data_IF_700946887326
#
_entry.id   IF_700946887326
#
_cell.length_a   1.000
_cell.length_b   1.000
_cell.length_c   1.000
_cell.angle_alpha   90.00
_cell.angle_beta   90.00
_cell.angle_gamma   90.00
#
_symmetry.space_group_name_H-M   'P 1'
#
loop_
_entity.id
_entity.type
_entity.pdbx_description
1 polymer ?
#
# COMPACT_ATOMS: atom_id res chain seq x y z
N UNK A 1 7.64 8.10 -20.44
CA UNK A 1 7.14 8.84 -21.69
C UNK A 1 6.43 9.55 -20.48
N UNK A 2 4.96 9.09 -20.55
CA UNK A 2 4.02 10.08 -19.69
C UNK A 2 3.74 9.44 -18.22
N UNK A 3 4.82 10.09 -17.65
CA UNK A 3 4.49 10.02 -16.10
C UNK A 3 3.38 10.43 -15.31
N UNK A 4 2.62 9.45 -14.94
CA UNK A 4 1.10 9.86 -14.45
C UNK A 4 1.38 9.61 -12.91
N UNK A 5 0.89 10.45 -12.06
CA UNK A 5 0.53 10.64 -11.04
C UNK A 5 -0.24 9.76 -10.18
N UNK A 6 0.09 8.22 -9.71
CA UNK A 6 -0.82 7.30 -10.13
C UNK A 6 -1.80 7.53 -8.55
N UNK A 7 -0.69 8.04 -7.74
CA UNK A 7 -1.15 8.31 -6.09
C UNK A 7 -0.15 8.68 -5.59
N UNK A 8 -0.27 8.84 -4.26
CA UNK A 8 1.13 9.66 -3.24
C UNK A 8 0.86 8.32 -1.89
N UNK A 9 1.48 7.79 -0.92
CA UNK A 9 1.79 7.53 0.16
C UNK A 9 2.56 8.07 1.23
N UNK A 10 2.40 8.09 2.32
CA UNK A 10 2.90 8.89 3.66
C UNK A 10 3.36 7.42 4.23
N UNK A 11 4.59 7.33 4.89
CA UNK A 11 5.39 5.90 5.48
C UNK A 11 6.08 6.94 6.49
N UNK A 12 5.21 6.50 7.65
CA UNK A 12 6.20 6.49 8.85
C UNK A 12 6.83 5.31 10.30
N UNK A 13 7.28 5.45 11.21
CA UNK A 13 7.94 4.48 11.65
C UNK A 13 6.72 4.38 12.75
N UNK A 14 6.72 2.91 13.12
CA UNK A 14 6.22 2.27 14.27
C UNK A 14 5.68 3.04 15.48
N UNK A 15 6.94 3.52 15.82
CA UNK A 15 7.09 4.78 17.21
C UNK A 15 5.64 6.01 17.11
N UNK A 16 5.78 6.75 15.40
CA UNK A 16 4.95 7.70 15.26
C UNK A 16 3.48 7.06 14.77
N UNK A 17 3.09 5.70 14.72
CA UNK A 17 2.00 5.25 13.99
C UNK A 17 1.75 4.85 15.62
N UNK A 18 2.28 4.71 16.66
CA UNK A 18 1.75 4.71 18.16
C UNK A 18 0.98 5.57 18.39
N UNK A 19 1.59 6.85 18.59
CA UNK A 19 1.59 7.94 18.94
C UNK A 19 0.24 9.28 18.25
N UNK A 20 -0.29 7.97 17.14
CA UNK A 20 -1.30 8.79 15.91
C UNK A 20 -2.90 8.44 17.14
N UNK A 21 -3.79 9.54 16.75
CA UNK A 21 -5.08 9.31 17.54
C UNK A 21 -6.01 7.99 16.66
N UNK A 22 -6.44 6.91 17.65
CA UNK A 22 -6.97 5.70 17.12
C UNK A 22 -7.96 5.87 15.27
N UNK A 23 -8.82 7.13 15.78
CA UNK A 23 -9.67 7.40 14.44
C UNK A 23 -8.62 7.20 13.44
N UNK A 24 -7.72 8.27 13.61
CA UNK A 24 -6.28 7.82 12.45
C UNK A 24 -5.17 6.91 11.77
N UNK A 25 -5.19 6.04 12.87
CA UNK A 25 -4.47 4.81 13.29
C UNK A 25 -5.49 4.03 12.42
N UNK A 26 -6.68 3.99 11.89
CA UNK A 26 -7.35 3.13 11.25
C UNK A 26 -7.12 3.47 9.86
N UNK A 27 -6.62 4.58 9.09
CA UNK A 27 -6.53 5.11 7.43
C UNK A 27 -5.17 4.28 7.60
N UNK A 28 -4.54 4.03 8.37
CA UNK A 28 -3.19 3.64 7.62
C UNK A 28 -2.97 1.86 7.72
N UNK A 29 -1.92 1.07 6.93
CA UNK A 29 -1.93 -0.20 6.97
C UNK A 29 -0.58 -0.42 7.01
N UNK A 30 -0.51 -1.76 7.49
CA UNK A 30 0.87 -2.15 7.63
C UNK A 30 1.89 -2.70 6.58
N UNK A 31 2.78 -2.61 6.40
CA UNK A 31 3.79 -3.22 5.37
C UNK A 31 4.34 -4.46 5.87
N UNK A 32 4.23 -5.53 6.54
CA UNK A 32 4.74 -6.49 7.04
C UNK A 32 4.45 -7.55 6.01
N UNK A 33 2.69 -7.63 5.60
CA UNK A 33 2.36 -8.55 4.67
C UNK A 33 3.92 -8.01 3.59
N UNK A 34 3.24 -6.90 2.52
CA UNK A 34 3.77 -6.58 1.40
C UNK A 34 5.27 -6.96 1.16
N UNK A 35 5.66 -6.62 2.59
CA UNK A 35 7.76 -7.26 2.60
C UNK A 35 7.97 -8.51 2.44
N UNK A 36 7.16 -8.92 3.85
CA UNK A 36 7.00 -10.83 4.15
C UNK A 36 6.93 -11.75 2.51
N UNK A 37 6.15 -11.33 1.83
CA UNK A 37 5.03 -11.53 0.62
C UNK A 37 6.25 -11.65 -0.69
N UNK A 38 7.13 -10.42 -0.35
CA UNK A 38 7.53 -10.38 -2.10
C UNK A 38 6.83 -9.26 -2.67
N UNK A 39 5.69 -8.85 -2.00
CA UNK A 39 5.15 -8.01 -3.06
C UNK A 39 5.43 -6.88 -3.26
N UNK A 40 5.92 -5.90 -2.37
CA UNK A 40 6.50 -4.86 -2.53
C UNK A 40 8.12 -5.14 -2.87
N UNK A 41 8.23 -4.31 -3.96
CA UNK A 41 9.18 -4.43 -4.53
C UNK A 41 9.98 -2.50 -4.91
N UNK A 42 11.56 -2.72 -5.06
CA UNK A 42 12.32 -1.81 -5.32
C UNK A 42 13.03 -1.65 -6.53
N UNK A 43 12.12 -1.76 -8.04
CA UNK A 43 13.07 -2.12 -9.20
C UNK A 43 14.34 -1.61 -9.33
N UNK A 44 15.23 -1.97 -10.11
CA UNK A 44 16.89 -1.05 -10.05
C UNK A 44 17.91 -0.63 -9.09
N UNK A 45 17.24 -1.44 -8.03
CA UNK A 45 18.16 -1.35 -7.06
C UNK A 45 18.40 -2.96 -6.47
N UNK A 46 20.40 -2.98 -6.48
CA UNK A 46 20.99 -4.03 -5.77
C UNK A 46 20.13 -4.71 -5.04
N UNK A 47 20.57 -5.91 -5.01
CA UNK A 47 19.37 -6.92 -4.00
C UNK A 47 19.96 -6.87 -2.70
N UNK A 48 21.22 -6.19 -1.79
CA UNK A 48 21.58 -6.46 -1.31
C UNK A 48 21.49 -4.99 -0.35
N UNK A 49 21.22 -4.00 -1.34
CA UNK A 49 20.27 -2.44 -0.70
C UNK A 49 18.85 -2.49 -0.50
N UNK A 50 18.07 -3.16 -1.74
CA UNK A 50 16.65 -3.71 -1.12
C UNK A 50 16.77 -4.27 -0.07
N UNK A 51 17.18 -5.65 0.13
CA UNK A 51 17.00 -6.18 1.25
C UNK A 51 17.07 -5.22 2.78
N UNK A 52 18.44 -4.74 2.93
CA UNK A 52 18.63 -3.90 3.76
C UNK A 52 17.29 -2.42 3.91
N UNK A 53 16.89 -2.17 2.65
CA UNK A 53 15.67 -0.82 2.67
C UNK A 53 14.33 -2.04 3.26
N UNK A 54 14.34 -2.93 2.72
CA UNK A 54 12.73 -4.21 3.75
C UNK A 54 13.37 -4.22 4.92
N UNK A 55 14.12 -4.57 5.54
CA UNK A 55 14.44 -4.78 6.88
C UNK A 55 13.82 -3.37 7.49
N UNK A 56 13.87 -2.22 6.94
CA UNK A 56 13.29 -1.09 7.69
C UNK A 56 11.73 -0.59 7.67
N UNK A 57 11.38 -0.97 6.08
CA UNK A 57 10.11 -1.01 5.86
C UNK A 57 9.16 -1.69 6.63
N UNK A 58 9.46 -3.02 6.88
CA UNK A 58 8.91 -4.23 7.40
C UNK A 58 8.08 -3.45 9.08
N UNK A 59 8.93 -2.42 9.70
CA UNK A 59 8.43 -1.57 10.79
C UNK A 59 7.83 -0.50 10.72
N UNK A 60 6.91 -0.30 9.38
CA UNK A 60 6.51 1.07 9.19
C UNK A 60 4.91 0.97 8.78
N UNK A 61 4.46 1.91 8.52
CA UNK A 61 2.77 2.28 8.13
C UNK A 61 2.94 2.70 7.54
N UNK A 62 2.11 2.62 6.34
CA UNK A 62 1.64 3.47 5.18
C UNK A 62 0.44 4.31 4.92
N UNK A 63 -0.10 5.34 4.73
CA UNK A 63 -1.11 5.90 4.43
C UNK A 63 -0.98 6.78 2.34
N UNK A 64 -2.10 5.55 2.17
CA UNK A 64 -1.84 5.87 0.78
C UNK A 64 -3.38 6.35 0.12
N UNK A 65 -3.06 7.28 -0.81
CA UNK A 65 -4.39 7.48 -1.33
C UNK A 65 -4.00 7.65 -3.35
N UNK A 66 -4.71 7.22 -3.88
CA UNK A 66 -4.87 7.05 -5.40
C UNK A 66 -5.70 8.57 -5.72
N UNK A 67 -4.52 8.85 -6.76
CA UNK A 67 -5.68 10.03 -7.16
C UNK A 67 -5.52 10.14 -8.69
N UNK A 68 -5.29 9.08 -9.53
CA UNK A 68 -5.80 8.63 -10.58
C UNK A 68 -6.20 7.43 -10.77
N UNK A 69 -7.52 7.02 -10.93
CA UNK A 69 -7.87 6.22 -11.75
C UNK A 69 -8.36 5.48 -12.94
N UNK A 70 -6.85 4.97 -13.12
CA UNK A 70 -6.35 4.55 -14.89
C UNK A 70 -7.26 4.23 -15.82
N UNK A 71 -8.18 2.94 -14.80
CA UNK A 71 -8.91 1.98 -15.07
C UNK A 71 -10.41 2.84 -15.88
N UNK A 72 -10.96 4.13 -14.97
CA UNK A 72 -12.03 4.73 -15.59
C UNK A 72 -11.44 5.40 -16.84
N UNK A 73 -10.13 6.21 -16.39
CA UNK A 73 -9.62 6.86 -17.58
C UNK A 73 -8.37 6.83 -17.78
N UNK A 74 -7.98 6.90 -18.86
CA UNK A 74 -5.97 6.35 -19.46
C UNK A 74 -5.62 8.09 -19.43
N UNK A 75 -6.62 9.21 -20.05
CA UNK A 75 -5.91 10.52 -20.31
C UNK A 75 -6.02 11.41 -19.56
N UNK A 76 -6.73 11.47 -18.68
CA UNK A 76 -6.96 12.10 -17.33
C UNK A 76 -7.59 11.54 -16.31
N UNK A 77 -7.21 12.26 -14.98
CA UNK A 77 -7.46 12.36 -13.61
C UNK A 77 -8.49 12.24 -12.98
N UNK A 78 -9.76 11.32 -13.17
CA UNK A 78 -11.03 11.48 -13.33
C UNK A 78 -11.34 10.62 -11.83
N UNK A 79 -12.33 11.21 -11.50
CA UNK A 79 -12.90 10.75 -10.30
C UNK A 79 -12.22 11.35 -8.59
N UNK A 80 -12.68 10.77 -7.66
CA UNK A 80 -12.19 11.44 -6.04
C UNK A 80 -11.39 10.61 -5.57
N UNK A 81 -10.19 11.58 -5.16
CA UNK A 81 -8.99 10.18 -4.60
C UNK A 81 -9.82 9.83 -3.53
N UNK A 82 -8.75 8.34 -3.72
CA UNK A 82 -9.43 7.38 -3.18
C UNK A 82 -8.09 6.75 -1.61
N UNK A 83 -8.67 6.37 -0.67
CA UNK A 83 -7.76 5.94 0.38
C UNK A 83 -7.45 4.89 0.05
N UNK A 84 -6.57 4.37 -0.11
CA UNK A 84 -6.52 2.70 -0.65
C UNK A 84 -5.28 1.66 0.34
N UNK A 85 -5.67 0.91 1.07
CA UNK A 85 -5.36 -0.10 1.77
C UNK A 85 -3.92 -1.25 1.45
N UNK A 86 -2.92 -1.26 1.63
CA UNK A 86 -2.01 -2.32 1.56
C UNK A 86 -2.60 -3.93 1.49
N UNK A 87 -1.69 -4.82 1.07
CA UNK A 87 -2.24 -6.43 1.02
C UNK A 87 -1.45 -7.04 2.16
N UNK A 88 -3.11 -7.17 2.89
CA UNK A 88 -2.34 -7.91 4.34
C UNK A 88 -2.06 -9.53 4.31
N UNK A 89 -2.66 -9.90 3.42
CA UNK A 89 -2.80 -11.58 3.68
C UNK A 89 -2.59 -12.27 1.82
N UNK A 90 -2.42 -13.71 2.38
CA UNK A 90 -2.34 -14.20 1.02
C UNK A 90 -3.11 -14.05 0.25
N UNK A 91 -3.47 -13.97 -1.22
CA UNK A 91 -4.32 -13.99 -1.85
C UNK A 91 -5.14 -13.09 -2.24
N UNK A 92 -5.01 -11.26 -1.96
CA UNK A 92 -5.61 -10.35 -1.98
C UNK A 92 -5.33 -9.59 -3.43
N UNK A 93 -4.11 -10.16 -3.93
CA UNK A 93 -3.68 -9.34 -4.72
C UNK A 93 -3.77 -10.31 -5.83
N UNK A 94 -4.00 -9.86 -6.89
CA UNK A 94 -4.71 -10.57 -8.41
C UNK A 94 -3.02 -11.20 -8.97
N UNK A 95 -3.28 -12.73 -8.83
CA UNK A 95 -1.57 -13.61 -9.44
C UNK A 95 -1.24 -13.51 -10.82
N UNK A 96 -2.35 -12.78 -11.85
CA UNK A 96 -1.91 -12.48 -12.97
C UNK A 96 -1.44 -11.23 -13.02
N UNK A 97 -1.74 -9.92 -12.15
CA UNK A 97 -1.17 -8.79 -11.90
C UNK A 97 0.42 -8.74 -11.29
N UNK A 98 0.80 -9.57 -10.64
CA UNK A 98 2.01 -9.97 -9.72
C UNK A 98 2.64 -10.63 -11.07
N UNK A 99 2.21 -11.51 -12.19
CA UNK A 99 3.03 -12.39 -12.94
C UNK A 99 3.71 -10.91 -13.90
N UNK A 100 2.70 -10.42 -14.18
CA UNK A 100 2.72 -9.36 -15.84
C UNK A 100 3.76 -7.91 -14.79
N UNK A 101 4.05 -7.59 -13.89
CA UNK A 101 4.80 -6.68 -12.73
C UNK A 101 6.06 -7.78 -13.23
N UNK A 102 6.08 -8.72 -12.48
CA UNK A 102 7.33 -9.64 -12.19
C UNK A 102 8.09 -9.52 -14.08
N UNK A 103 7.50 -10.07 -14.79
CA UNK A 103 7.61 -9.81 -16.26
C UNK A 103 8.20 -8.56 -16.40
N UNK A 104 7.63 -7.71 -16.58
CA UNK A 104 7.75 -6.23 -16.85
C UNK A 104 8.77 -5.73 -16.39
N UNK A 105 9.32 -6.07 -15.08
CA UNK A 105 10.52 -5.70 -14.71
C UNK A 105 11.70 -6.67 -14.05
N UNK A 106 11.52 -7.76 -14.83
CA UNK A 106 12.47 -8.99 -14.41
C UNK A 106 12.90 -9.60 -13.28
N UNK A 107 11.63 -9.41 -12.12
CA UNK A 107 11.62 -9.30 -10.56
C UNK A 107 10.81 -11.16 -10.73
N UNK A 108 11.58 -11.83 -9.37
CA UNK A 108 10.70 -12.95 -8.94
C UNK A 108 10.47 -12.81 -7.53
N UNK A 109 8.82 -12.28 -7.46
CA UNK A 109 8.08 -12.38 -6.05
C UNK A 109 8.72 -13.28 -5.31
N UNK A 110 8.19 -14.60 -5.59
CA UNK A 110 8.39 -15.57 -4.96
C UNK A 110 10.07 -16.34 -4.39
N UNK A 111 11.20 -15.44 -5.21
CA UNK A 111 12.34 -15.35 -4.80
C UNK A 111 12.95 -14.04 -3.71
N UNK A 112 12.11 -13.20 -3.70
CA UNK A 112 11.61 -12.18 -3.03
C UNK A 112 11.55 -12.67 -1.43
N UNK A 113 10.47 -13.06 -1.39
CA UNK A 113 9.99 -13.84 -0.96
C UNK A 113 10.57 -14.99 0.45
N UNK A 114 11.41 -15.75 -0.56
CA UNK A 114 12.45 -16.37 0.20
C UNK A 114 13.75 -15.74 0.42
N UNK A 115 14.34 -14.61 -0.03
CA UNK A 115 15.46 -13.94 0.24
C UNK A 115 14.76 -13.06 1.44
N UNK A 116 13.78 -12.55 1.99
CA UNK A 116 13.47 -12.32 2.84
C UNK A 116 12.93 -12.70 4.32
N UNK A 117 13.19 -14.46 4.08
CA UNK A 117 12.79 -15.03 4.96
C UNK A 117 13.42 -14.74 6.36
N UNK A 118 15.06 -14.15 6.74
CA UNK A 118 15.55 -14.32 7.93
C UNK A 118 15.07 -12.38 8.19
N UNK A 119 13.97 -11.82 7.52
CA UNK A 119 13.57 -10.36 8.13
C UNK A 119 12.97 -11.02 9.23
N UNK A 120 12.85 -10.10 10.46
CA UNK A 120 12.53 -10.90 11.19
C UNK A 120 10.44 -10.14 11.21
N UNK A 121 9.86 -10.63 11.43
CA UNK A 121 8.30 -10.51 11.17
C UNK A 121 7.67 -9.50 12.53
N UNK A 122 7.49 -8.39 12.23
CA UNK A 122 7.02 -7.65 13.58
C UNK A 122 5.70 -7.87 13.40
N UNK A 123 4.80 -7.53 14.62
CA UNK A 123 3.59 -7.81 15.35
C UNK A 123 3.31 -6.41 14.38
N UNK A 124 1.89 -6.59 14.17
CA UNK A 124 1.15 -5.58 13.45
C UNK A 124 0.24 -4.44 14.82
N UNK A 125 0.44 -3.88 14.74
CA UNK A 125 0.13 -2.81 15.81
C UNK A 125 -1.32 -2.78 16.21
N UNK A 126 -2.36 -2.57 17.05
CA UNK A 126 -3.55 -2.35 16.88
C UNK A 126 -3.88 -1.15 16.51
N UNK A 127 -5.29 -1.22 15.30
CA UNK A 127 -5.90 -0.22 14.83
C UNK A 127 -5.07 -0.04 13.15
N UNK A 128 -4.15 -0.62 12.97
CA UNK A 128 -3.74 -0.42 11.64
C UNK A 128 -4.70 -1.87 10.89
N UNK A 129 -4.85 -1.55 9.63
CA UNK A 129 -5.40 -2.46 8.84
C UNK A 129 -6.84 -2.99 9.23
N UNK A 130 -7.09 -1.56 9.28
CA UNK A 130 -8.51 -1.64 9.98
C UNK A 130 -9.70 -2.11 8.63
N UNK A 131 -9.41 -2.02 7.39
CA UNK A 131 -10.09 -2.86 6.04
C UNK A 131 -10.22 -4.20 5.83
N UNK A 132 -9.34 -4.91 6.77
CA UNK A 132 -8.99 -6.08 7.07
C UNK A 132 -10.27 -6.75 7.85
N UNK A 133 -10.45 -5.90 8.74
CA UNK A 133 -11.59 -6.25 9.60
C UNK A 133 -13.12 -5.97 9.13
N UNK A 134 -13.55 -5.62 8.26
CA UNK A 134 -14.41 -5.00 7.60
C UNK A 134 -14.66 -3.64 7.97
N UNK A 135 -13.79 -2.53 8.82
CA UNK A 135 -14.39 -1.35 8.16
C UNK A 135 -13.22 -0.54 7.03
N UNK A 136 -14.49 -0.25 6.25
CA UNK A 136 -14.03 0.48 4.85
C UNK A 136 -14.35 2.00 5.19
N UNK A 137 -13.62 2.90 5.14
CA UNK A 137 -13.74 3.90 5.03
C UNK A 137 -13.79 5.11 3.54
N UNK A 138 -14.91 4.91 3.41
CA UNK A 138 -15.66 5.31 2.29
C UNK A 138 -15.37 7.52 2.12
N UNK A 139 -15.00 7.82 0.74
CA UNK A 139 -15.80 8.81 0.91
C UNK A 139 -16.81 9.09 0.10
N UNK A 140 -18.24 9.02 0.86
CA UNK A 140 -19.37 9.32 -0.05
C UNK A 140 -18.85 10.49 -0.43
N UNK A 141 -20.08 10.52 -1.89
CA UNK A 141 -20.58 11.95 -2.40
C UNK A 141 -20.84 13.18 -1.56
N UNK A 142 -20.48 14.20 -1.90
CA UNK A 142 -21.02 15.58 -0.69
C UNK A 142 -22.64 15.22 -1.28
N UNK A 143 -23.81 14.81 -0.80
CA UNK A 143 -24.80 14.63 -0.67
C UNK A 143 -25.11 16.34 -1.04
N UNK A 144 -25.92 16.58 -2.51
CA UNK A 144 -25.96 17.94 -2.77
C UNK A 144 -27.26 18.32 -1.82
N UNK A 145 -26.78 19.14 -0.59
CA UNK A 145 -27.22 20.22 0.27
C UNK A 145 -28.24 21.12 -1.00
N UNK A 146 -29.55 20.84 -1.12
CA UNK A 146 -30.29 22.30 -2.18
C UNK A 146 -29.91 23.45 -1.70
N UNK A 147 -29.09 24.51 -2.03
CA UNK A 147 -29.24 26.11 -1.12
C UNK A 147 -30.65 26.24 -1.33
N UNK A 148 -31.15 26.61 -0.41
CA UNK A 148 -32.24 27.24 0.04
C UNK A 148 -32.29 28.83 -0.11
N UNK A 149 -32.33 29.16 -1.73
CA UNK A 149 -32.76 30.66 -1.69
C UNK A 149 -33.38 31.66 -0.96
#
# INVERSE_FOLDING_TARGET
KDAKLMGVEYIISEQLFAGLPKAEQALWHSHVHEVKSGQLVAPGIPEVAEHALMEKLVHTYGKTWHTWHSDLNKDLPLGVPQLMMGFTADGQADPKMIADRDRRFGIDSAQKKKARADIPTPVVAPGADAWSQGKVFQITDPTHTPHQH
#
